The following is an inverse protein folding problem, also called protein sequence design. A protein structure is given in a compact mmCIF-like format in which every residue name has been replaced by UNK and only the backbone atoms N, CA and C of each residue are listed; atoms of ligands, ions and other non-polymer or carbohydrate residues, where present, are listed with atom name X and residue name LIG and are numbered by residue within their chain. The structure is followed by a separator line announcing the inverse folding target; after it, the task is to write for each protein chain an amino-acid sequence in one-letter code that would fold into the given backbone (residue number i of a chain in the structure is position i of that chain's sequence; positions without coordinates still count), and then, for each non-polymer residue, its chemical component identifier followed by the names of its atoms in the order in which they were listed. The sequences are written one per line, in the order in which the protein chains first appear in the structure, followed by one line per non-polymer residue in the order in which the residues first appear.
data_IF_497037794309
#
_entry.id   IF_497037794309
#
_cell.length_a   1.000
_cell.length_b   1.000
_cell.length_c   1.000
_cell.angle_alpha   90.00
_cell.angle_beta   90.00
_cell.angle_gamma   90.00
#
_symmetry.space_group_name_H-M   'P 1'
#
loop_
_entity.id
_entity.type
_entity.pdbx_description
1 polymer ?
#
# COMPACT_ATOMS: atom_id res chain seq x y z
N UNK A 1 6.74 80.82 -48.66
CA UNK A 1 7.12 79.45 -49.21
C UNK A 1 6.84 79.15 -47.61
N UNK A 2 5.62 78.03 -47.74
CA UNK A 2 5.32 77.42 -46.65
C UNK A 2 6.09 75.79 -47.00
N UNK A 3 7.13 75.22 -46.22
CA UNK A 3 7.25 74.30 -46.18
C UNK A 3 6.27 73.07 -45.79
N UNK A 4 5.11 71.95 -45.76
CA UNK A 4 4.46 71.06 -45.00
C UNK A 4 5.25 70.02 -45.08
N UNK A 5 5.85 69.86 -44.00
CA UNK A 5 6.24 68.80 -43.38
C UNK A 5 4.86 67.54 -43.33
N UNK A 6 5.26 66.63 -44.31
CA UNK A 6 4.49 65.21 -43.94
C UNK A 6 4.86 64.24 -43.18
N UNK A 7 3.77 64.13 -41.62
CA UNK A 7 4.80 62.92 -41.00
C UNK A 7 3.98 61.90 -41.33
N UNK A 8 4.36 60.96 -41.56
CA UNK A 8 3.55 59.60 -41.84
C UNK A 8 3.25 59.07 -40.44
N UNK A 9 2.33 58.77 -39.91
CA UNK A 9 2.40 58.47 -38.56
C UNK A 9 2.07 56.92 -39.11
N UNK A 10 3.03 55.96 -38.78
CA UNK A 10 2.60 54.27 -38.84
C UNK A 10 1.90 54.04 -37.66
N UNK A 11 1.04 53.03 -38.55
CA UNK A 11 -0.18 52.23 -37.65
C UNK A 11 0.95 51.44 -36.57
N UNK A 12 -0.05 51.51 -34.94
CA UNK A 12 0.29 50.68 -34.55
C UNK A 12 0.12 49.26 -34.26
N UNK A 13 0.96 48.54 -34.47
CA UNK A 13 0.72 47.26 -34.66
C UNK A 13 1.15 46.43 -33.15
N UNK A 14 0.16 45.81 -32.12
CA UNK A 14 0.90 45.51 -31.10
C UNK A 14 0.80 43.90 -31.17
N UNK A 15 1.84 43.19 -30.22
CA UNK A 15 2.05 42.42 -30.18
C UNK A 15 3.44 42.16 -29.42
N UNK A 16 4.05 41.06 -29.04
CA UNK A 16 5.13 40.75 -28.32
C UNK A 16 6.49 41.09 -28.98
N UNK A 17 7.05 42.61 -28.81
CA UNK A 17 8.43 42.46 -29.23
C UNK A 17 9.68 41.84 -29.12
N UNK A 18 9.23 41.03 -27.98
CA UNK A 18 10.65 40.39 -26.97
C UNK A 18 10.95 38.97 -28.59
N UNK A 19 12.29 39.15 -28.99
CA UNK A 19 12.58 37.72 -29.81
C UNK A 19 13.22 37.04 -29.55
N UNK A 20 13.06 36.52 -28.10
CA UNK A 20 13.57 35.24 -27.19
C UNK A 20 11.64 34.59 -26.70
N UNK A 21 11.24 35.79 -27.10
CA UNK A 21 9.67 34.80 -26.95
C UNK A 21 9.24 34.14 -27.06
N UNK A 22 8.32 33.03 -26.82
CA UNK A 22 7.64 31.95 -27.76
C UNK A 22 6.30 32.57 -28.57
N UNK A 23 6.13 33.77 -28.50
CA UNK A 23 5.02 34.65 -29.42
C UNK A 23 5.65 35.90 -29.67
N UNK A 24 6.65 35.48 -29.90
CA UNK A 24 7.43 36.59 -30.61
C UNK A 24 6.64 37.06 -31.74
N UNK A 25 6.30 38.29 -32.59
CA UNK A 25 5.24 38.92 -33.44
C UNK A 25 6.25 39.91 -34.26
N UNK A 26 6.79 39.01 -35.34
CA UNK A 26 8.30 40.08 -36.30
C UNK A 26 7.65 41.09 -36.74
N UNK A 27 5.88 41.22 -36.76
CA UNK A 27 5.02 42.62 -37.33
C UNK A 27 4.79 43.57 -36.32
N UNK A 28 5.45 43.32 -34.73
CA UNK A 28 4.53 44.36 -34.07
C UNK A 28 5.78 45.38 -33.65
N UNK A 29 5.47 46.80 -33.72
CA UNK A 29 6.25 47.49 -33.23
C UNK A 29 6.09 48.47 -31.53
N UNK A 30 4.77 47.83 -31.23
CA UNK A 30 4.43 48.28 -29.94
C UNK A 30 4.04 47.41 -29.18
N UNK A 31 5.20 46.91 -28.21
CA UNK A 31 4.98 45.86 -26.74
C UNK A 31 3.31 45.79 -25.92
N UNK A 32 2.41 44.85 -26.41
CA UNK A 32 1.43 44.67 -25.32
C UNK A 32 1.77 43.99 -23.73
N UNK A 33 2.82 43.87 -23.72
CA UNK A 33 3.11 42.79 -22.19
C UNK A 33 2.81 41.52 -22.69
N UNK A 34 2.33 41.08 -23.44
CA UNK A 34 1.52 39.42 -23.60
C UNK A 34 3.12 39.15 -23.91
N UNK A 35 4.20 39.03 -23.99
CA UNK A 35 5.50 38.09 -24.16
C UNK A 35 5.20 37.08 -22.83
N UNK A 36 5.38 35.58 -23.69
CA UNK A 36 5.42 34.87 -22.92
C UNK A 36 7.06 34.27 -23.21
N UNK A 37 7.48 33.93 -21.74
CA UNK A 37 9.42 33.70 -22.10
C UNK A 37 8.89 32.09 -20.93
N UNK A 38 8.11 31.67 -20.39
CA UNK A 38 8.30 30.83 -19.42
C UNK A 38 7.68 29.38 -20.48
N UNK A 39 7.83 28.43 -20.93
CA UNK A 39 7.81 26.97 -20.84
C UNK A 39 7.49 26.12 -19.96
N UNK A 40 6.52 25.34 -20.19
CA UNK A 40 6.52 24.57 -19.13
C UNK A 40 5.06 23.25 -19.59
N UNK A 41 4.42 22.84 -19.01
CA UNK A 41 3.37 21.99 -19.08
C UNK A 41 2.11 22.92 -18.60
N UNK A 42 1.17 23.62 -19.58
CA UNK A 42 0.01 24.57 -19.23
C UNK A 42 -1.50 23.94 -19.16
N UNK A 43 -1.29 22.79 -19.02
CA UNK A 43 -2.39 21.93 -18.61
C UNK A 43 -2.91 21.29 -16.61
N UNK A 44 -3.72 22.64 -16.23
CA UNK A 44 -3.95 22.17 -15.29
C UNK A 44 -4.47 20.91 -14.33
N UNK A 45 -4.94 20.02 -15.44
CA UNK A 45 -4.92 18.79 -14.68
C UNK A 45 -3.72 17.35 -14.52
N UNK A 46 -2.69 18.21 -15.32
CA UNK A 46 -1.34 17.43 -15.13
C UNK A 46 -0.38 17.82 -13.78
N UNK A 47 -0.02 16.75 -13.58
CA UNK A 47 0.86 16.21 -12.34
C UNK A 47 2.13 17.54 -12.02
N UNK A 48 2.61 18.01 -13.38
CA UNK A 48 3.84 19.22 -13.37
C UNK A 48 3.17 20.09 -14.12
N UNK A 49 1.68 20.84 -13.71
CA UNK A 49 1.31 21.85 -14.00
C UNK A 49 2.22 23.07 -13.52
N UNK A 50 2.44 23.98 -14.83
CA UNK A 50 3.01 25.03 -14.24
C UNK A 50 2.47 26.72 -14.30
N UNK A 51 1.72 26.99 -13.44
CA UNK A 51 1.23 28.11 -13.12
C UNK A 51 1.43 29.55 -14.39
N UNK A 52 3.06 29.66 -13.96
CA UNK A 52 3.71 30.68 -15.08
C UNK A 52 3.93 30.38 -16.21
N UNK A 53 3.80 29.02 -16.63
CA UNK A 53 4.14 28.60 -17.79
C UNK A 53 2.76 29.10 -18.82
N UNK A 54 3.33 29.84 -19.79
CA UNK A 54 2.77 30.19 -21.05
C UNK A 54 2.60 29.86 -22.52
N UNK A 55 3.66 29.02 -22.53
CA UNK A 55 3.65 27.82 -23.48
C UNK A 55 3.81 26.76 -23.51
N UNK A 56 2.93 25.72 -23.70
CA UNK A 56 2.97 24.09 -23.40
C UNK A 56 4.40 23.50 -24.65
N UNK A 57 5.29 23.25 -23.82
CA UNK A 57 6.34 22.70 -24.11
C UNK A 57 6.41 20.78 -24.41
N UNK A 58 5.00 20.52 -24.23
CA UNK A 58 4.63 19.25 -24.41
C UNK A 58 5.28 17.93 -22.81
N UNK A 59 5.83 18.60 -22.22
CA UNK A 59 6.25 17.83 -20.95
C UNK A 59 5.15 17.86 -19.97
N UNK A 60 3.88 18.00 -20.28
CA UNK A 60 2.47 17.38 -19.13
C UNK A 60 2.73 15.86 -19.29
N UNK A 61 2.84 15.92 -17.65
CA UNK A 61 3.10 14.54 -16.92
C UNK A 61 1.32 13.70 -16.68
N UNK A 62 1.09 12.71 -17.02
CA UNK A 62 -0.72 12.13 -16.49
C UNK A 62 -0.42 12.39 -14.97
N UNK A 63 -2.06 12.63 -14.13
CA UNK A 63 -1.93 12.28 -12.67
C UNK A 63 -2.23 11.43 -13.26
N UNK A 64 -1.30 10.07 -11.76
CA UNK A 64 -1.69 8.68 -11.61
C UNK A 64 -1.77 8.73 -10.31
N UNK A 65 -3.41 8.42 -10.01
CA UNK A 65 -3.42 8.35 -8.07
C UNK A 65 -3.12 6.97 -7.90
N UNK A 66 -2.88 6.53 -6.74
CA UNK A 66 -2.33 5.02 -6.15
C UNK A 66 -1.74 5.83 -4.68
N UNK A 67 -1.37 4.55 -3.60
CA UNK A 67 -0.48 4.82 -2.52
C UNK A 67 0.90 4.83 -3.13
N UNK A 68 1.84 6.30 -2.85
CA UNK A 68 2.71 6.38 -2.86
C UNK A 68 3.90 6.34 -1.78
N UNK A 69 3.46 5.96 -1.28
CA UNK A 69 4.39 5.21 0.65
C UNK A 69 4.60 3.84 -0.22
N UNK A 70 6.17 3.94 -0.40
CA UNK A 70 7.11 2.59 -0.60
C UNK A 70 6.89 1.46 0.54
N UNK A 71 6.67 2.09 1.68
CA UNK A 71 6.45 0.31 2.74
C UNK A 71 5.07 0.45 2.94
N UNK A 72 4.12 0.64 2.12
CA UNK A 72 2.80 0.33 2.34
C UNK A 72 2.64 -0.85 1.37
N UNK A 73 1.74 -1.60 1.98
CA UNK A 73 1.50 -2.63 1.24
C UNK A 73 1.04 -2.94 -0.13
N UNK A 74 0.13 -1.57 -0.56
CA UNK A 74 -0.28 -1.42 -2.10
C UNK A 74 -0.10 -0.38 -2.57
N UNK A 75 1.71 0.28 -1.96
CA UNK A 75 2.22 0.86 -3.16
C UNK A 75 2.02 0.37 -4.25
N UNK A 76 2.27 1.68 -5.36
CA UNK A 76 1.97 1.38 -6.31
C UNK A 76 3.25 2.27 -7.11
N UNK A 77 4.02 1.73 -7.55
CA UNK A 77 5.19 2.39 -8.23
C UNK A 77 5.33 3.15 -9.58
N UNK A 78 3.79 3.18 -10.10
CA UNK A 78 3.72 4.06 -11.23
C UNK A 78 2.50 5.41 -10.74
N UNK A 79 2.24 5.10 -9.58
CA UNK A 79 1.57 6.55 -8.65
C UNK A 79 2.81 7.48 -8.95
N UNK A 80 2.15 9.10 -9.30
CA UNK A 80 2.91 10.20 -8.58
C UNK A 80 1.66 11.11 -7.99
N UNK A 81 0.53 10.54 -7.53
CA UNK A 81 -0.23 11.38 -6.85
C UNK A 81 -0.75 10.13 -5.77
N UNK A 82 -0.66 10.92 -4.02
CA UNK A 82 -1.03 10.07 -3.16
C UNK A 82 -2.48 9.73 -3.43
N UNK A 83 -3.53 8.88 -3.66
CA UNK A 83 -5.17 8.69 -3.15
C UNK A 83 -5.29 8.89 -1.61
N UNK A 84 -4.36 8.61 -0.42
CA UNK A 84 -4.94 8.50 0.68
C UNK A 84 -5.49 6.91 1.35
N UNK A 85 -5.14 6.34 0.29
CA UNK A 85 -5.44 4.89 0.81
C UNK A 85 -4.63 3.91 0.77
N UNK A 86 -3.37 4.41 1.28
CA UNK A 86 -1.95 3.47 2.00
C UNK A 86 -2.53 3.17 2.84
N UNK A 87 -1.83 0.96 3.00
CA UNK A 87 -2.01 0.68 4.10
C UNK A 87 -1.11 0.14 4.51
N UNK A 88 -0.71 -0.67 5.74
CA UNK A 88 0.05 -1.47 6.15
C UNK A 88 -0.42 -2.71 6.47
N UNK A 89 0.07 -3.97 6.32
CA UNK A 89 -0.13 -5.27 6.50
C UNK A 89 0.14 -5.40 8.06
N UNK A 90 -0.59 -5.70 8.72
CA UNK A 90 -1.33 -5.82 10.19
C UNK A 90 -1.86 -7.33 10.60
N UNK A 91 -1.45 -8.13 10.22
CA UNK A 91 -1.98 -9.58 10.98
C UNK A 91 -1.88 -10.05 12.03
N UNK A 92 -2.04 -10.21 13.25
CA UNK A 92 -1.53 -11.25 14.18
C UNK A 92 -1.92 -11.83 15.28
N UNK A 93 -1.88 -12.91 14.97
CA UNK A 93 -2.17 -14.32 15.70
C UNK A 93 -2.55 -13.79 17.86
N UNK A 94 -3.17 -14.25 18.52
CA UNK A 94 -3.37 -14.01 19.52
C UNK A 94 -2.80 -15.66 20.38
N UNK A 95 -2.19 -16.06 21.49
CA UNK A 95 -2.43 -17.05 22.23
C UNK A 95 -3.18 -18.33 21.58
N UNK A 96 -2.79 -19.15 21.01
CA UNK A 96 -4.19 -20.55 20.56
C UNK A 96 -4.51 -21.30 21.90
N UNK A 97 -5.59 -21.71 22.05
CA UNK A 97 -5.92 -22.42 22.90
C UNK A 97 -6.07 -23.90 21.98
N UNK A 98 -5.36 -24.97 22.87
CA UNK A 98 -4.99 -25.71 22.61
C UNK A 98 -5.72 -26.90 23.33
N UNK A 99 -5.98 -28.58 22.75
CA UNK A 99 -5.90 -29.29 24.14
C UNK A 99 -5.61 -30.17 22.92
N UNK A 100 -4.52 -31.33 23.87
CA UNK A 100 -3.76 -32.25 23.42
C UNK A 100 -4.43 -33.74 23.41
N UNK A 101 -4.22 -34.40 22.18
CA UNK A 101 -4.62 -35.92 22.53
C UNK A 101 -4.70 -36.46 23.56
N UNK A 102 -5.36 -37.74 23.93
CA UNK A 102 -4.78 -38.97 24.88
C UNK A 102 -4.17 -39.53 23.78
N UNK A 103 -3.37 -40.23 24.59
CA UNK A 103 -2.34 -41.44 23.50
C UNK A 103 -3.66 -42.43 22.88
N UNK A 104 -2.88 -42.43 21.17
CA UNK A 104 -3.42 -43.57 20.55
C UNK A 104 -5.02 -42.69 20.23
N UNK A 105 -5.08 -42.02 20.47
CA UNK A 105 -6.65 -40.87 20.04
C UNK A 105 -6.23 -39.97 19.46
N UNK A 106 -6.97 -39.20 18.37
CA UNK A 106 -7.35 -38.20 17.99
C UNK A 106 -8.47 -37.29 18.13
N UNK A 107 -8.41 -36.76 19.53
CA UNK A 107 -9.86 -36.17 20.18
C UNK A 107 -8.73 -34.55 20.75
N UNK A 108 -7.80 -34.40 19.88
CA UNK A 108 -7.64 -32.68 20.23
C UNK A 108 -8.36 -31.83 19.61
N UNK A 109 -7.79 -30.45 20.32
CA UNK A 109 -8.66 -29.39 20.03
C UNK A 109 -7.72 -28.29 19.54
N UNK A 110 -7.54 -27.45 18.61
CA UNK A 110 -7.30 -26.11 18.29
C UNK A 110 -8.27 -25.19 18.36
N UNK A 111 -7.79 -23.81 19.20
CA UNK A 111 -8.62 -22.48 18.96
C UNK A 111 -7.85 -21.66 18.19
N UNK A 112 -8.25 -20.75 17.10
CA UNK A 112 -7.26 -19.65 17.03
C UNK A 112 -7.63 -17.92 16.78
N UNK A 113 -7.31 -17.67 17.33
CA UNK A 113 -7.95 -15.91 17.12
C UNK A 113 -6.72 -15.37 16.67
N UNK A 114 -7.09 -14.85 15.46
CA UNK A 114 -6.35 -13.40 14.83
C UNK A 114 -6.54 -11.66 14.46
N UNK A 115 -5.87 -11.22 14.67
CA UNK A 115 -6.73 -9.31 14.88
C UNK A 115 -5.48 -8.50 13.24
N UNK A 116 -6.70 -7.83 12.52
CA UNK A 116 -6.41 -6.72 11.90
C UNK A 116 -6.38 -5.39 12.29
N UNK A 117 -5.87 -4.53 12.07
CA UNK A 117 -5.61 -2.98 12.12
C UNK A 117 -6.90 -2.76 11.19
N UNK A 118 -6.73 -3.59 10.12
CA UNK A 118 -7.75 -2.94 8.35
C UNK A 118 -8.41 -3.35 8.47
N UNK A 119 -9.03 -4.67 8.86
CA UNK A 119 -10.15 -5.37 9.01
C UNK A 119 -10.88 -6.02 10.64
N UNK A 120 -12.13 -6.79 10.62
CA UNK A 120 -12.60 -7.00 10.93
C UNK A 120 -13.14 -8.59 10.92
N UNK A 121 -13.00 -8.88 9.68
CA UNK A 121 -13.24 -9.76 9.15
C UNK A 121 -11.90 -10.48 8.94
N UNK A 122 -11.77 -12.03 9.13
CA UNK A 122 -10.49 -12.85 9.13
C UNK A 122 -11.10 -14.22 8.71
N UNK A 123 -10.42 -14.17 7.46
CA UNK A 123 -10.75 -15.92 7.25
C UNK A 123 -9.26 -16.71 7.53
N UNK A 124 -9.66 -18.18 7.69
CA UNK A 124 -8.73 -19.44 8.40
C UNK A 124 -8.47 -20.20 7.24
N UNK A 125 -7.28 -20.87 6.86
CA UNK A 125 -7.27 -22.08 5.96
C UNK A 125 -5.63 -22.27 7.40
N UNK A 126 -5.83 -24.08 7.10
CA UNK A 126 -4.95 -24.98 7.76
C UNK A 126 -4.67 -25.60 6.83
N UNK A 127 -3.38 -26.12 6.56
CA UNK A 127 -2.59 -27.13 5.64
C UNK A 127 -3.19 -28.47 5.54
N UNK A 128 -4.25 -28.66 6.14
CA UNK A 128 -5.15 -30.10 6.44
C UNK A 128 -6.24 -29.52 5.67
N UNK A 129 -6.45 -28.36 5.12
CA UNK A 129 -7.60 -28.08 4.50
C UNK A 129 -8.79 -27.14 4.61
N UNK A 130 -8.53 -27.30 6.11
CA UNK A 130 -10.19 -26.69 6.41
C UNK A 130 -10.15 -25.30 6.70
N UNK A 131 -10.69 -24.78 6.71
CA UNK A 131 -11.42 -23.16 7.14
C UNK A 131 -12.12 -23.17 8.34
N UNK A 132 -11.77 -21.76 8.86
CA UNK A 132 -12.23 -21.38 10.33
C UNK A 132 -11.13 -21.51 11.01
N UNK A 133 -11.80 -21.04 12.49
CA UNK A 133 -11.04 -21.06 13.66
C UNK A 133 -10.57 -21.87 14.56
N UNK A 134 -10.83 -22.90 14.35
CA UNK A 134 -10.57 -23.79 15.11
C UNK A 134 -10.29 -25.42 13.80
N UNK A 135 -10.13 -26.38 15.10
CA UNK A 135 -9.69 -27.88 14.93
C UNK A 135 -10.34 -28.35 15.66
N UNK A 136 -11.01 -29.94 15.34
CA UNK A 136 -11.39 -30.93 16.41
C UNK A 136 -11.04 -32.50 16.07
N UNK A 137 -10.90 -33.05 16.47
CA UNK A 137 -10.50 -34.78 16.33
C UNK A 137 -8.95 -34.65 15.61
N UNK A 138 -8.11 -33.94 16.78
CA UNK A 138 -7.15 -33.86 16.22
C UNK A 138 -6.06 -34.72 16.88
N UNK A 139 -4.83 -35.64 16.07
CA UNK A 139 -4.28 -36.47 16.36
C UNK A 139 -2.76 -35.71 16.66
N UNK A 140 -1.55 -36.00 17.84
CA UNK A 140 -0.61 -35.34 17.78
C UNK A 140 -0.27 -34.84 16.49
N UNK A 141 0.38 -33.76 16.18
CA UNK A 141 1.07 -33.50 15.14
C UNK A 141 1.45 -32.08 15.01
N UNK A 142 1.68 -31.44 13.83
CA UNK A 142 2.25 -30.08 13.51
C UNK A 142 0.79 -29.61 12.52
N UNK A 143 0.06 -28.19 12.96
CA UNK A 143 -0.79 -27.86 12.28
C UNK A 143 -0.26 -26.25 11.74
N UNK A 144 -0.36 -25.96 10.72
CA UNK A 144 0.02 -24.91 10.06
C UNK A 144 -1.39 -23.94 9.92
N UNK A 145 -1.75 -22.95 10.57
CA UNK A 145 -2.68 -22.09 10.19
C UNK A 145 -2.53 -20.47 9.66
N UNK A 146 -3.24 -19.93 8.24
CA UNK A 146 -3.28 -18.76 7.87
C UNK A 146 -4.30 -18.13 8.19
N UNK A 147 -3.86 -16.82 8.57
CA UNK A 147 -5.21 -15.85 9.13
C UNK A 147 -4.88 -14.59 7.78
N UNK A 148 -5.98 -14.51 7.00
CA UNK A 148 -6.11 -13.39 6.21
C UNK A 148 -7.15 -12.70 6.22
N UNK A 149 -6.70 -11.11 6.39
CA UNK A 149 -8.06 -10.12 6.25
C UNK A 149 -8.74 -9.67 5.05
N UNK A 150 -9.72 -8.90 4.54
CA UNK A 150 -10.24 -8.62 3.36
C UNK A 150 -9.65 -7.71 2.56
N UNK A 151 -8.68 -7.13 3.36
CA UNK A 151 -7.27 -6.29 2.69
C UNK A 151 -6.06 -7.63 1.64
N UNK A 152 -6.60 -8.87 2.19
CA UNK A 152 -5.77 -10.05 1.66
C UNK A 152 -4.20 -10.01 2.45
N UNK A 153 -4.33 -8.82 3.48
CA UNK A 153 -3.73 -9.18 4.53
C UNK A 153 -2.88 -10.75 5.15
N UNK A 154 -1.84 -10.89 5.41
CA UNK A 154 -1.77 -12.39 5.86
C UNK A 154 -0.64 -12.48 7.21
N UNK A 155 -1.02 -13.54 7.96
CA UNK A 155 -0.34 -14.33 9.02
C UNK A 155 -0.32 -15.70 8.97
N UNK A 156 0.68 -15.99 9.20
CA UNK A 156 0.81 -17.53 9.75
C UNK A 156 1.43 -17.79 10.82
N UNK A 157 0.70 -19.16 11.15
CA UNK A 157 1.37 -19.28 12.49
C UNK A 157 1.32 -21.37 12.75
N UNK A 158 2.15 -21.40 13.39
CA UNK A 158 2.82 -22.99 13.79
C UNK A 158 2.23 -23.95 15.00
N UNK A 159 1.65 -24.40 14.99
CA UNK A 159 1.05 -25.23 16.57
C UNK A 159 1.46 -26.95 16.57
N UNK A 160 1.93 -26.64 17.72
CA UNK A 160 2.91 -28.07 17.73
C UNK A 160 1.64 -28.54 19.00
N UNK A 161 0.86 -29.96 18.55
CA UNK A 161 0.17 -30.92 19.20
C UNK A 161 0.46 -31.81 19.99
N UNK A 162 0.84 -32.04 20.88
CA UNK A 162 1.62 -33.03 21.61
C UNK A 162 1.18 -34.38 21.87
N UNK A 163 1.42 -35.56 22.89
CA UNK A 163 0.06 -36.27 23.12
C UNK A 163 0.06 -35.84 24.49
N UNK A 164 -0.92 -36.32 25.63
CA UNK A 164 -0.59 -36.77 26.37
C UNK A 164 -0.14 -37.86 26.98
N UNK A 165 0.76 -37.72 28.24
CA UNK A 165 1.25 -38.97 28.68
C UNK A 165 1.04 -38.81 30.13
N UNK A 166 0.83 -39.74 30.56
CA UNK A 166 0.39 -39.53 32.28
C UNK A 166 1.16 -40.26 32.47
N UNK A 167 1.57 -40.52 34.12
CA UNK A 167 2.43 -40.99 34.59
C UNK A 167 3.43 -39.79 35.80
N UNK A 168 3.99 -40.58 36.98
CA UNK A 168 4.26 -39.88 37.99
C UNK A 168 5.49 -38.84 37.34
N UNK A 169 5.21 -37.05 37.30
CA UNK A 169 6.14 -36.66 36.83
C UNK A 169 7.50 -35.98 37.54
N UNK A 170 7.52 -36.55 38.95
CA UNK A 170 8.93 -36.36 40.49
C UNK A 170 10.07 -37.00 39.75
N UNK A 171 10.69 -36.74 39.70
CA UNK A 171 12.33 -37.16 39.14
C UNK A 171 12.72 -38.04 40.40
N UNK A 172 12.54 -38.09 41.61
CA UNK A 172 13.04 -38.87 42.39
C UNK A 172 11.87 -40.00 42.75
N UNK A 173 10.73 -39.64 43.04
CA UNK A 173 9.97 -41.19 43.09
C UNK A 173 10.71 -42.09 42.53
N UNK A 174 10.02 -43.32 42.93
CA UNK A 174 10.30 -44.56 42.55
C UNK A 174 9.70 -45.12 41.31
N UNK A 175 8.40 -44.36 41.14
CA UNK A 175 7.40 -44.90 40.16
C UNK A 175 7.72 -43.51 38.71
N UNK A 176 8.74 -43.04 38.90
CA UNK A 176 9.07 -42.23 38.04
C UNK A 176 8.94 -42.14 36.54
N UNK A 177 8.42 -41.34 35.27
CA UNK A 177 8.16 -42.15 34.21
C UNK A 177 8.53 -41.03 33.15
N UNK A 178 9.83 -41.30 32.56
CA UNK A 178 10.54 -39.86 31.86
C UNK A 178 10.03 -38.86 31.07
N UNK A 179 9.16 -40.26 30.17
CA UNK A 179 8.49 -39.45 29.49
C UNK A 179 6.85 -38.97 29.87
N UNK A 180 6.47 -38.75 31.10
CA UNK A 180 5.10 -38.24 31.59
C UNK A 180 5.05 -36.98 31.54
N UNK A 181 4.19 -36.42 31.12
CA UNK A 181 4.11 -34.81 30.79
C UNK A 181 2.52 -34.32 31.58
N UNK A 182 2.31 -35.06 32.28
CA UNK A 182 0.83 -34.89 33.01
C UNK A 182 1.29 -35.84 34.11
N UNK A 183 1.35 -35.15 35.57
CA UNK A 183 1.18 -36.19 36.56
C UNK A 183 0.00 -37.34 36.66
N UNK A 184 -0.12 -37.94 37.04
CA UNK A 184 -1.38 -38.81 37.39
C UNK A 184 -1.67 -39.27 38.95
#
# INVERSE_FOLDING_TARGET
CSVMDTFMIGQFIYGCTNSSAYNYDLNANTDDGSCCLIAGCTDSLSFNYDVTACYDNNSCIPVVLGCTDSLAFNYNPNANTDDGFCYTCNVSFTTPVSQAPSPGNCNGLIIVNATSSNSSYINYTWNTGATGNYLTSLCAGIYVVTATDSLYCSATDTIYLGTIIYGCTDSTALNYNPTANVDD
#
